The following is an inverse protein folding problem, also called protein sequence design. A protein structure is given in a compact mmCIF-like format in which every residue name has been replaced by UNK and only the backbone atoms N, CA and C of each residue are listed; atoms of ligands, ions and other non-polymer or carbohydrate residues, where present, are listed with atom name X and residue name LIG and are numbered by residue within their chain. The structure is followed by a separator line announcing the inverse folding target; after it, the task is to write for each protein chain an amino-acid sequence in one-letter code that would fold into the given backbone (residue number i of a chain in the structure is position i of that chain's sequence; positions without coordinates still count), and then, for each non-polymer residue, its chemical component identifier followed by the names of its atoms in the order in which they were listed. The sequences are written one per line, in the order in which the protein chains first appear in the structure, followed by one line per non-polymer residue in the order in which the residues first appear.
data_IF_608978007759
#
_entry.id   IF_608978007759
#
_cell.length_a   1.000
_cell.length_b   1.000
_cell.length_c   1.000
_cell.angle_alpha   90.00
_cell.angle_beta   90.00
_cell.angle_gamma   90.00
#
_symmetry.space_group_name_H-M   'P 1'
#
loop_
_entity.id
_entity.type
_entity.pdbx_description
1 polymer ?
#
# COMPACT_ATOMS: atom_id res chain seq x y z
N UNK A 1 2.59 47.88 -47.52
CA UNK A 1 2.10 48.29 -46.23
C UNK A 1 1.44 46.97 -45.62
N UNK A 2 1.91 46.72 -44.25
CA UNK A 2 2.32 46.32 -43.32
C UNK A 2 2.18 44.69 -43.36
N UNK A 3 3.21 44.02 -43.22
CA UNK A 3 3.67 42.70 -42.78
C UNK A 3 2.50 41.38 -42.18
N UNK A 4 2.54 40.23 -42.34
CA UNK A 4 1.82 39.17 -42.41
C UNK A 4 2.92 38.45 -41.09
N UNK A 5 3.89 38.49 -40.98
CA UNK A 5 5.37 37.78 -40.04
C UNK A 5 4.88 37.76 -38.60
N UNK A 6 3.89 38.20 -37.80
CA UNK A 6 3.67 38.02 -36.38
C UNK A 6 2.62 36.91 -35.75
N UNK A 7 2.17 36.34 -36.78
CA UNK A 7 1.23 35.21 -36.28
C UNK A 7 1.88 33.79 -35.75
N UNK A 8 3.06 33.89 -36.30
CA UNK A 8 4.26 31.93 -36.13
C UNK A 8 4.89 32.65 -35.12
N UNK A 9 4.97 34.02 -34.44
CA UNK A 9 5.64 33.87 -33.32
C UNK A 9 5.42 33.35 -31.79
N UNK A 10 3.97 33.28 -31.49
CA UNK A 10 3.23 32.73 -30.71
C UNK A 10 3.40 31.46 -30.24
N UNK A 11 2.98 30.82 -31.31
CA UNK A 11 2.71 29.15 -31.66
C UNK A 11 3.97 28.39 -30.93
N UNK A 12 5.50 29.20 -30.70
CA UNK A 12 6.52 28.61 -30.46
C UNK A 12 6.89 28.77 -29.42
N UNK A 13 6.52 29.25 -28.12
CA UNK A 13 6.81 29.94 -26.69
C UNK A 13 6.14 28.92 -25.64
N UNK A 14 4.84 28.28 -26.10
CA UNK A 14 4.03 27.66 -25.41
C UNK A 14 4.56 25.99 -25.22
N UNK A 15 5.28 25.48 -26.10
CA UNK A 15 5.50 24.34 -26.18
C UNK A 15 7.20 23.59 -25.52
N UNK A 16 7.32 24.99 -24.33
CA UNK A 16 9.17 24.39 -23.83
C UNK A 16 9.11 24.46 -22.55
N UNK A 17 7.59 24.69 -21.67
CA UNK A 17 7.79 24.77 -20.25
C UNK A 17 6.59 23.54 -19.89
N UNK A 18 5.93 22.61 -20.43
CA UNK A 18 4.86 21.53 -19.61
C UNK A 18 5.29 20.82 -19.98
N UNK A 19 6.69 19.81 -19.63
CA UNK A 19 7.34 18.23 -20.27
C UNK A 19 8.26 17.88 -18.69
N UNK A 20 8.21 18.65 -17.57
CA UNK A 20 8.86 18.37 -17.02
C UNK A 20 8.14 18.23 -15.02
N UNK A 21 7.03 18.19 -15.09
CA UNK A 21 6.21 17.66 -13.48
C UNK A 21 5.23 16.66 -14.43
N UNK A 22 5.26 15.41 -15.16
CA UNK A 22 4.77 14.25 -14.62
C UNK A 22 5.85 12.89 -14.88
N UNK A 23 6.27 13.41 -13.45
CA UNK A 23 6.80 11.87 -12.76
C UNK A 23 5.63 11.08 -12.30
N UNK A 24 5.76 9.69 -12.27
CA UNK A 24 4.87 8.79 -12.05
C UNK A 24 3.18 8.41 -12.27
N UNK A 25 3.37 7.77 -13.15
CA UNK A 25 1.95 7.32 -14.50
C UNK A 25 1.26 6.60 -13.04
N UNK A 26 -0.27 7.31 -12.95
CA UNK A 26 -1.25 5.84 -13.49
C UNK A 26 -2.58 6.97 -14.28
N UNK A 27 -3.08 6.18 -15.35
CA UNK A 27 -4.63 6.56 -15.75
C UNK A 27 -5.59 6.43 -14.56
N UNK A 28 -6.10 7.54 -14.56
CA UNK A 28 -7.82 7.14 -13.47
C UNK A 28 -8.58 6.19 -14.34
N UNK A 29 -8.47 5.00 -13.94
CA UNK A 29 -9.24 3.83 -14.17
C UNK A 29 -10.72 4.84 -13.75
N UNK A 30 -11.62 4.62 -14.39
CA UNK A 30 -12.60 4.62 -13.83
C UNK A 30 -13.03 3.78 -12.69
N UNK A 31 -13.45 4.53 -11.30
CA UNK A 31 -13.88 3.96 -10.36
C UNK A 31 -14.94 3.46 -10.73
N UNK A 32 -15.52 2.02 -11.39
CA UNK A 32 -16.50 1.25 -10.85
C UNK A 32 -17.25 1.24 -9.64
N UNK A 33 -18.70 1.66 -9.57
CA UNK A 33 -19.41 2.30 -8.42
C UNK A 33 -19.75 1.01 -7.51
N UNK A 34 -18.45 -0.07 -7.16
CA UNK A 34 -19.48 -1.11 -6.03
C UNK A 34 -17.94 -1.52 -5.40
N UNK A 35 -17.31 -0.56 -4.56
CA UNK A 35 -16.73 -0.34 -3.30
C UNK A 35 -16.96 0.36 -1.98
N UNK A 36 -18.33 -0.59 -1.27
CA UNK A 36 -18.51 -0.13 -0.25
C UNK A 36 -17.49 -0.40 0.75
N UNK A 37 -16.20 -0.07 0.60
CA UNK A 37 -15.11 0.06 1.49
C UNK A 37 -13.89 1.20 1.20
N UNK A 38 -14.26 2.03 0.11
CA UNK A 38 -13.07 2.94 -0.01
C UNK A 38 -14.12 4.18 -0.30
N UNK A 39 -15.23 4.75 0.43
CA UNK A 39 -15.44 5.75 0.33
C UNK A 39 -14.84 6.83 1.74
N UNK A 40 -14.05 5.86 2.21
CA UNK A 40 -13.26 6.80 3.59
C UNK A 40 -12.13 6.60 2.82
N UNK A 41 -11.23 8.06 3.08
CA UNK A 41 -9.90 8.22 2.75
C UNK A 41 -8.93 7.14 3.43
N UNK A 42 -7.73 6.51 3.26
CA UNK A 42 -7.00 5.68 3.60
C UNK A 42 -6.63 6.79 4.60
N UNK A 43 -6.05 6.16 6.31
CA UNK A 43 -5.55 6.92 6.73
C UNK A 43 -4.18 6.94 7.01
N UNK A 44 -3.57 8.62 7.01
CA UNK A 44 -2.09 8.73 7.23
C UNK A 44 -1.37 8.02 7.80
N UNK A 45 -1.69 7.87 8.61
CA UNK A 45 -0.62 6.10 9.44
C UNK A 45 -0.96 5.25 8.40
N UNK A 46 -1.71 4.50 7.80
CA UNK A 46 -1.50 3.23 7.39
C UNK A 46 -1.11 3.63 5.34
N UNK A 47 -0.99 4.87 4.69
CA UNK A 47 -0.32 5.60 3.79
C UNK A 47 1.17 5.76 4.58
N UNK A 48 1.81 6.26 5.33
CA UNK A 48 3.09 6.38 5.57
C UNK A 48 3.78 4.69 6.00
N UNK A 49 2.98 3.65 6.66
CA UNK A 49 3.10 2.37 6.81
C UNK A 49 3.39 1.71 5.05
N UNK A 50 2.64 2.05 4.49
CA UNK A 50 2.67 1.60 2.99
C UNK A 50 3.68 1.93 1.80
N UNK A 51 4.10 3.53 2.82
CA UNK A 51 5.57 3.76 1.71
C UNK A 51 6.48 3.25 2.11
N UNK A 52 6.74 3.03 3.63
CA UNK A 52 7.87 1.80 4.27
C UNK A 52 7.77 0.91 3.51
N UNK A 53 6.44 0.18 3.66
CA UNK A 53 6.76 -1.39 3.14
C UNK A 53 7.22 -1.41 1.88
N UNK A 54 6.75 -0.31 0.58
CA UNK A 54 7.39 -0.36 -1.09
C UNK A 54 8.84 0.08 -0.74
N UNK A 55 9.76 0.89 0.04
CA UNK A 55 10.70 1.12 0.61
C UNK A 55 11.69 -0.79 0.55
N UNK A 56 11.08 -1.20 1.57
CA UNK A 56 11.62 -2.31 1.74
C UNK A 56 11.51 -3.43 1.19
N UNK A 57 10.28 -3.82 0.56
CA UNK A 57 9.58 -4.40 -0.50
C UNK A 57 10.80 -4.70 -1.93
N UNK A 58 11.54 -3.46 -2.22
CA UNK A 58 12.31 -2.84 -3.30
C UNK A 58 13.55 -4.12 -3.05
N UNK A 59 13.77 -4.51 -1.45
CA UNK A 59 14.72 -5.11 -0.43
C UNK A 59 14.68 -6.40 -0.86
N UNK A 60 14.00 -6.64 -0.31
CA UNK A 60 13.17 -8.53 -0.38
C UNK A 60 11.48 -8.06 0.42
N UNK A 61 10.83 -9.17 -0.29
CA UNK A 61 9.21 -9.63 0.59
C UNK A 61 9.29 -9.74 1.94
N UNK A 62 10.35 -10.40 2.33
CA UNK A 62 10.55 -11.01 4.25
C UNK A 62 11.18 -9.02 4.36
N UNK A 63 11.88 -8.19 4.13
CA UNK A 63 12.10 -6.84 4.73
C UNK A 63 10.27 -6.15 4.84
N UNK A 64 9.65 -6.61 3.68
CA UNK A 64 8.52 -5.81 3.71
C UNK A 64 7.68 -6.21 4.43
N UNK A 65 7.43 -7.86 4.82
CA UNK A 65 6.96 -8.31 6.01
C UNK A 65 7.35 -7.65 7.31
N UNK A 66 8.29 -7.72 7.40
CA UNK A 66 8.95 -7.35 9.12
C UNK A 66 8.37 -5.89 9.20
N UNK A 67 8.34 -5.22 8.18
CA UNK A 67 8.14 -3.46 7.73
C UNK A 67 6.51 -3.83 8.50
N UNK A 68 5.56 -4.28 7.86
CA UNK A 68 3.74 -4.54 7.95
C UNK A 68 4.26 -5.32 9.59
N UNK A 69 4.54 -6.18 9.96
CA UNK A 69 4.11 -6.50 11.19
C UNK A 69 4.79 -5.55 12.49
N UNK A 70 5.96 -5.18 12.16
CA UNK A 70 6.37 -4.70 13.32
C UNK A 70 5.04 -3.16 13.11
N UNK A 71 5.19 -2.13 12.14
CA UNK A 71 4.47 -1.16 12.20
C UNK A 71 2.72 -1.20 12.25
N UNK A 72 2.19 -2.53 12.05
CA UNK A 72 0.74 -2.90 12.59
C UNK A 72 0.87 -3.15 14.14
N UNK A 73 1.93 -4.13 14.56
CA UNK A 73 1.94 -3.71 16.20
C UNK A 73 1.75 -2.51 16.70
N UNK A 74 3.26 -1.18 16.13
CA UNK A 74 2.44 0.22 16.43
C UNK A 74 0.97 0.75 16.88
N UNK A 75 0.67 0.60 15.25
CA UNK A 75 -1.05 0.76 14.76
C UNK A 75 -2.14 0.31 16.16
N UNK A 76 -1.62 -1.25 16.17
CA UNK A 76 -2.93 -1.99 16.95
C UNK A 76 -2.98 -1.28 18.42
N UNK A 77 -1.81 -0.95 19.07
CA UNK A 77 -1.29 -0.44 20.38
C UNK A 77 -2.41 1.09 20.18
N UNK A 78 -2.13 1.99 19.11
CA UNK A 78 -2.24 3.14 19.23
C UNK A 78 -4.33 3.08 18.86
N UNK A 79 -4.56 1.94 17.86
CA UNK A 79 -6.27 1.80 17.39
C UNK A 79 -6.51 0.49 18.03
N UNK A 80 -6.87 -0.39 19.09
CA UNK A 80 -7.28 -1.55 19.10
C UNK A 80 -8.71 -2.04 18.38
N UNK A 81 -9.22 -0.71 18.67
CA UNK A 81 -10.64 -1.06 17.35
C UNK A 81 -10.25 -1.44 15.96
N UNK A 82 -9.34 -1.39 15.53
CA UNK A 82 -8.85 -2.38 14.09
C UNK A 82 -8.92 -3.63 13.98
N UNK A 83 -8.81 -4.56 15.62
CA UNK A 83 -8.93 -5.80 15.56
C UNK A 83 -10.14 -6.17 15.77
N UNK A 84 -10.95 -6.86 14.60
CA UNK A 84 -12.20 -7.56 14.49
C UNK A 84 -12.06 -8.88 15.63
N UNK A 85 -12.18 -8.53 17.05
CA UNK A 85 -12.65 -9.61 17.54
C UNK A 85 -13.65 -10.57 17.92
N UNK A 86 -15.13 -10.08 16.88
CA UNK A 86 -16.06 -10.83 16.53
C UNK A 86 -16.00 -12.06 14.99
N UNK A 87 -14.76 -11.54 14.34
CA UNK A 87 -14.94 -12.87 13.38
C UNK A 87 -12.74 -13.24 13.73
N UNK A 88 -12.91 -13.20 15.63
CA UNK A 88 -11.68 -14.19 15.60
C UNK A 88 -11.29 -14.97 17.04
N UNK A 89 -11.11 -16.05 16.89
CA UNK A 89 -11.08 -16.77 18.43
C UNK A 89 -9.77 -16.18 18.98
N UNK A 90 -8.63 -15.42 18.60
CA UNK A 90 -7.73 -14.54 19.99
C UNK A 90 -7.29 -13.34 19.22
N UNK A 91 -6.76 -12.61 19.75
CA UNK A 91 -6.35 -11.23 19.74
C UNK A 91 -4.94 -11.42 18.68
N UNK A 92 -3.99 -12.77 18.52
CA UNK A 92 -3.30 -13.06 17.37
C UNK A 92 -3.99 -13.41 16.26
N UNK A 93 -4.96 -14.20 15.73
CA UNK A 93 -5.99 -14.42 14.90
C UNK A 93 -6.37 -13.51 13.96
N UNK A 94 -7.14 -11.64 15.14
CA UNK A 94 -7.48 -10.72 14.66
C UNK A 94 -6.63 -9.96 14.10
N UNK A 95 -5.11 -10.05 14.65
CA UNK A 95 -4.26 -9.36 14.01
C UNK A 95 -3.40 -9.52 13.04
N UNK A 96 -3.60 -11.09 12.16
CA UNK A 96 -3.12 -11.63 11.07
C UNK A 96 -4.40 -11.32 10.43
N UNK A 97 -5.19 -11.52 10.76
CA UNK A 97 -6.36 -10.32 9.75
C UNK A 97 -6.56 -9.63 9.26
N UNK A 98 -6.33 -8.42 10.16
CA UNK A 98 -6.00 -7.51 10.19
C UNK A 98 -4.89 -6.55 8.70
N UNK A 99 -3.45 -7.69 9.38
CA UNK A 99 -2.54 -7.87 8.64
C UNK A 99 -3.31 -8.10 7.36
N UNK A 100 -3.38 -9.77 7.00
CA UNK A 100 -4.02 -9.50 5.29
C UNK A 100 -4.53 -8.93 4.61
N UNK A 101 -5.60 -7.95 5.91
CA UNK A 101 -6.34 -6.79 4.79
C UNK A 101 -5.34 -5.74 4.10
N UNK A 102 -5.05 -5.30 4.97
CA UNK A 102 -3.88 -4.51 4.96
C UNK A 102 -2.79 -4.73 3.97
N UNK A 103 -2.37 -5.93 3.66
CA UNK A 103 -1.55 -6.44 2.53
C UNK A 103 -2.63 -6.52 1.16
N UNK A 104 -3.91 -6.78 1.03
CA UNK A 104 -4.93 -6.54 0.54
C UNK A 104 -5.02 -5.06 -0.01
N UNK A 105 -5.02 -4.26 0.99
CA UNK A 105 -5.18 -2.46 0.48
C UNK A 105 -3.59 -2.16 0.06
N UNK A 106 -2.91 -2.64 0.75
CA UNK A 106 -1.25 -2.33 -0.19
C UNK A 106 -0.79 -2.84 -1.51
N UNK A 107 -1.57 -3.84 -1.98
CA UNK A 107 -1.41 -4.17 -3.09
C UNK A 107 -2.81 -3.28 -4.17
N UNK A 108 -3.13 -3.30 -3.79
CA UNK A 108 -4.68 -2.21 -4.32
C UNK A 108 -3.93 -0.74 -4.99
N UNK A 109 -3.45 -0.25 -3.78
CA UNK A 109 -2.31 1.12 -4.07
C UNK A 109 -1.46 1.08 -4.56
N UNK A 110 -0.50 -0.04 -4.29
CA UNK A 110 0.79 -0.02 -4.78
C UNK A 110 0.73 -0.29 -6.59
N UNK A 111 0.42 -1.56 -6.77
CA UNK A 111 -0.10 -2.26 -7.69
C UNK A 111 -1.07 -2.05 -8.65
N UNK A 112 -2.23 -1.81 -8.26
CA UNK A 112 -3.35 -0.91 -8.69
C UNK A 112 -4.08 -1.77 -9.01
N UNK A 113 -4.21 -3.22 -8.69
CA UNK A 113 -4.64 -4.61 -8.74
C UNK A 113 -6.17 -4.73 -7.85
N UNK A 114 -7.06 -5.37 -8.30
CA UNK A 114 -8.33 -5.45 -7.71
C UNK A 114 -7.96 -5.91 -6.62
N UNK A 115 -9.46 -6.21 -5.93
CA UNK A 115 -9.49 -6.89 -4.23
C UNK A 115 -9.04 -8.27 -4.81
N UNK A 116 -9.41 -9.16 -5.50
CA UNK A 116 -9.97 -10.84 -6.07
C UNK A 116 -8.22 -10.88 -6.20
N UNK A 117 -7.62 -10.13 -7.16
CA UNK A 117 -6.09 -10.91 -8.00
C UNK A 117 -5.47 -10.39 -6.21
N UNK A 118 -5.42 -9.55 -5.56
CA UNK A 118 -4.66 -9.06 -3.99
C UNK A 118 -5.03 -10.59 -3.13
N UNK A 119 -6.09 -10.79 -3.00
CA UNK A 119 -6.78 -12.03 -1.89
C UNK A 119 -6.25 -12.94 -2.75
N UNK A 120 -6.24 -13.45 -4.06
CA UNK A 120 -5.70 -14.75 -4.77
C UNK A 120 -4.20 -14.39 -4.37
N UNK A 121 -3.25 -13.83 -4.52
CA UNK A 121 -2.26 -13.25 -4.09
C UNK A 121 -1.55 -13.87 -2.72
N UNK A 122 -2.31 -13.39 -1.38
CA UNK A 122 -2.48 -14.05 -0.11
C UNK A 122 -2.33 -15.73 -0.03
N UNK A 123 -3.19 -15.90 -0.90
CA UNK A 123 -3.37 -17.56 -1.38
C UNK A 123 -2.32 -18.37 -1.99
N UNK A 124 -1.25 -17.83 -2.46
CA UNK A 124 -0.23 -18.39 -2.98
C UNK A 124 0.59 -19.04 -1.81
N UNK A 125 0.90 -20.47 -2.19
CA UNK A 125 2.17 -21.21 -1.40
C UNK A 125 3.38 -20.57 -0.97
N UNK A 126 3.89 -19.95 -2.08
CA UNK A 126 4.85 -18.95 -1.57
C UNK A 126 4.94 -17.85 -0.80
N UNK A 127 3.69 -16.78 -0.62
CA UNK A 127 3.77 -16.28 -0.13
C UNK A 127 3.24 -16.75 1.31
N UNK A 128 2.52 -17.57 1.48
CA UNK A 128 1.86 -18.04 3.07
C UNK A 128 3.04 -18.00 3.55
N UNK A 129 4.35 -19.46 3.05
CA UNK A 129 5.76 -19.42 3.44
C UNK A 129 6.46 -18.30 4.25
N UNK A 130 6.58 -17.45 3.06
CA UNK A 130 6.97 -16.22 3.65
C UNK A 130 7.05 -15.66 4.81
N UNK A 131 5.26 -15.40 4.79
CA UNK A 131 4.42 -14.63 5.92
C UNK A 131 4.75 -15.46 6.99
N UNK A 132 4.48 -16.75 7.17
CA UNK A 132 4.72 -17.74 8.28
C UNK A 132 6.08 -17.74 8.93
N UNK A 133 7.35 -17.71 8.22
CA UNK A 133 8.28 -16.94 8.60
C UNK A 133 8.60 -15.66 9.14
N UNK A 134 7.98 -14.74 8.05
CA UNK A 134 8.02 -13.28 9.07
C UNK A 134 7.70 -13.34 10.29
N UNK A 135 6.41 -13.91 10.18
CA UNK A 135 5.61 -14.17 11.66
C UNK A 135 6.73 -14.79 12.75
N UNK A 136 7.12 -15.81 12.46
CA UNK A 136 8.31 -16.30 13.58
C UNK A 136 9.28 -15.71 14.00
N UNK A 137 10.09 -14.94 12.84
CA UNK A 137 11.24 -14.03 13.23
C UNK A 137 10.55 -12.86 14.12
N UNK A 138 9.04 -12.24 13.85
CA UNK A 138 8.52 -11.35 14.34
C UNK A 138 8.27 -12.21 16.06
N UNK A 139 8.05 -12.76 16.29
CA UNK A 139 7.56 -13.45 17.56
C UNK A 139 9.04 -13.53 18.31
N UNK A 140 10.04 -14.17 17.35
CA UNK A 140 11.29 -14.07 18.37
C UNK A 140 11.65 -12.86 18.53
N UNK A 141 11.81 -12.36 18.17
CA UNK A 141 12.29 -10.53 18.52
C UNK A 141 11.32 -10.04 19.59
N UNK A 142 9.98 -10.69 19.48
CA UNK A 142 9.46 -9.60 21.11
C UNK A 142 9.92 -10.69 22.22
N UNK A 143 10.17 -11.90 22.05
CA UNK A 143 10.85 -12.85 23.07
C UNK A 143 11.82 -11.79 23.50
N UNK A 144 12.95 -11.73 22.25
CA UNK A 144 14.52 -11.31 22.63
C UNK A 144 14.18 -9.76 23.34
N UNK A 145 13.15 -9.20 23.06
CA UNK A 145 13.38 -8.02 23.93
C UNK A 145 12.35 -7.77 25.43
N UNK A 146 11.69 -9.10 25.62
CA UNK A 146 11.22 -9.19 27.15
C UNK A 146 12.39 -9.68 27.87
N UNK A 147 13.65 -10.24 27.63
CA UNK A 147 14.66 -10.00 28.61
C UNK A 147 15.75 -9.70 29.03
#
# INVERSE_FOLDING_TARGET
MASLNKQQKRAKRAKAKAKQINIHGRKPAALDDDLGHLDEPIPEYTLAMFSKMRDAEAVSRSEMLSVLLTNLAFIIIDHPELLDMENADDEGMAATHLAADMLIDYRMWADGMDRDAAQAWLSEPQFIADFGAALDVYRESLEEKAE
#
